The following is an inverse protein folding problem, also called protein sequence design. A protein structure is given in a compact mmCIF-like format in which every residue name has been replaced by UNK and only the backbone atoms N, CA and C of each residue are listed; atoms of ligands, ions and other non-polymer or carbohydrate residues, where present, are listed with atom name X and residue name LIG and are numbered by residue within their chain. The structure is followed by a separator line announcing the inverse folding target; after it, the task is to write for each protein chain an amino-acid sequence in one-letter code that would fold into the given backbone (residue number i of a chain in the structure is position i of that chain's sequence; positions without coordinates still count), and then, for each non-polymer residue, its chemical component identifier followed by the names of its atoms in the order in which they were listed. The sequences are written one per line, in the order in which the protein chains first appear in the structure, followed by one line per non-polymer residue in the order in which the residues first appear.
data_IF_669724766793
#
_entry.id   IF_669724766793
#
_cell.length_a   1.000
_cell.length_b   1.000
_cell.length_c   1.000
_cell.angle_alpha   90.00
_cell.angle_beta   90.00
_cell.angle_gamma   90.00
#
_symmetry.space_group_name_H-M   'P 1'
#
loop_
_entity.id
_entity.type
_entity.pdbx_description
1 polymer ?
#
# COMPACT_ATOMS: atom_id res chain seq x y z
N UNK A 1 -48.21 -18.56 -49.26
CA UNK A 1 -48.12 -19.33 -47.99
C UNK A 1 -47.14 -19.32 -47.50
N UNK A 2 -46.69 -19.62 -46.14
CA UNK A 2 -45.29 -18.90 -45.11
C UNK A 2 -43.98 -19.50 -45.87
N UNK A 3 -43.11 -18.88 -45.74
CA UNK A 3 -41.63 -19.20 -45.42
C UNK A 3 -41.47 -19.12 -44.12
N UNK A 4 -40.30 -20.55 -44.05
CA UNK A 4 -40.17 -20.82 -42.36
C UNK A 4 -39.07 -19.81 -41.62
N UNK A 5 -39.33 -20.26 -40.16
CA UNK A 5 -39.04 -19.45 -39.43
C UNK A 5 -37.35 -19.49 -39.45
N UNK A 6 -36.54 -18.18 -39.93
CA UNK A 6 -34.89 -18.22 -39.92
C UNK A 6 -34.57 -18.39 -38.41
N UNK A 7 -34.14 -19.72 -38.11
CA UNK A 7 -33.70 -20.28 -37.01
C UNK A 7 -32.20 -19.27 -36.73
N UNK A 8 -32.16 -18.17 -35.83
CA UNK A 8 -31.08 -17.31 -35.46
C UNK A 8 -29.79 -18.32 -35.21
N UNK A 9 -28.85 -18.26 -36.12
CA UNK A 9 -27.15 -18.91 -35.91
C UNK A 9 -27.45 -18.62 -34.48
N UNK A 10 -26.50 -19.70 -33.19
CA UNK A 10 -25.53 -19.37 -32.54
C UNK A 10 -25.89 -18.69 -31.49
N UNK A 11 -26.39 -19.45 -30.63
CA UNK A 11 -26.50 -19.20 -28.76
C UNK A 11 -25.22 -19.25 -28.05
N UNK A 12 -24.26 -20.05 -28.92
CA UNK A 12 -23.05 -19.65 -28.51
C UNK A 12 -22.18 -18.49 -28.65
N UNK A 13 -22.02 -18.13 -29.37
CA UNK A 13 -21.52 -16.72 -30.27
C UNK A 13 -22.00 -15.78 -29.32
N UNK A 14 -23.20 -15.66 -28.83
CA UNK A 14 -23.60 -14.64 -27.67
C UNK A 14 -23.01 -14.56 -26.29
N UNK A 15 -23.16 -15.94 -25.45
CA UNK A 15 -22.57 -16.38 -24.74
C UNK A 15 -20.62 -16.24 -24.57
N UNK A 16 -20.03 -15.93 -25.04
CA UNK A 16 -19.00 -15.88 -25.41
C UNK A 16 -18.33 -14.80 -25.86
N UNK A 17 -19.02 -13.77 -25.97
CA UNK A 17 -18.83 -11.89 -25.89
C UNK A 17 -19.40 -11.55 -24.29
N UNK A 18 -20.16 -11.90 -24.05
CA UNK A 18 -20.63 -11.52 -22.22
C UNK A 18 -19.44 -12.14 -20.91
N UNK A 19 -18.46 -12.83 -21.77
CA UNK A 19 -17.19 -13.92 -20.98
C UNK A 19 -15.97 -13.39 -21.27
N UNK A 20 -15.97 -11.76 -21.79
CA UNK A 20 -14.44 -11.67 -22.44
C UNK A 20 -14.09 -10.83 -21.02
N UNK A 21 -12.79 -11.37 -20.17
CA UNK A 21 -12.65 -10.95 -18.99
C UNK A 21 -11.76 -9.33 -19.14
N UNK A 22 -12.63 -8.29 -18.83
CA UNK A 22 -12.17 -7.13 -18.96
C UNK A 22 -10.89 -6.92 -17.59
N UNK A 23 -9.61 -7.41 -18.13
CA UNK A 23 -8.42 -7.08 -17.98
C UNK A 23 -8.79 -5.54 -16.92
N UNK A 24 -8.61 -5.88 -15.27
CA UNK A 24 -9.19 -4.61 -14.37
C UNK A 24 -7.91 -3.86 -14.71
N UNK A 25 -7.40 -2.73 -14.94
CA UNK A 25 -6.83 -1.56 -14.75
C UNK A 25 -5.66 -1.98 -13.55
N UNK A 26 -4.39 -2.48 -13.29
CA UNK A 26 -3.37 -2.51 -11.97
C UNK A 26 -3.55 -1.01 -11.74
N UNK A 27 -4.23 -0.53 -10.78
CA UNK A 27 -4.09 0.66 -10.68
C UNK A 27 -2.28 0.95 -10.30
N UNK A 28 -2.01 2.04 -10.78
CA UNK A 28 -0.75 2.57 -11.15
C UNK A 28 -0.36 2.86 -9.64
N UNK A 29 1.23 2.02 -9.36
CA UNK A 29 1.33 1.91 -8.66
C UNK A 29 1.81 3.44 -7.91
N UNK A 30 1.36 4.16 -6.82
CA UNK A 30 1.63 5.54 -6.47
C UNK A 30 2.69 5.24 -5.72
N UNK A 31 4.05 5.68 -6.41
CA UNK A 31 5.09 5.98 -5.76
C UNK A 31 4.29 7.02 -4.81
N UNK A 32 5.27 6.74 -3.28
CA UNK A 32 4.56 7.28 -2.73
C UNK A 32 5.07 8.81 -2.37
N UNK A 33 3.98 9.30 -2.87
CA UNK A 33 4.34 11.02 -3.12
C UNK A 33 5.16 11.40 -1.29
N UNK A 34 6.35 11.59 -1.49
CA UNK A 34 7.06 11.99 -0.60
C UNK A 34 6.65 13.01 -0.04
N UNK A 35 5.78 12.85 0.98
CA UNK A 35 4.87 14.16 2.13
C UNK A 35 6.14 14.56 2.75
N UNK A 36 6.32 15.39 2.42
CA UNK A 36 6.92 16.15 4.23
C UNK A 36 6.14 14.81 5.29
N UNK A 37 7.49 14.21 5.81
CA UNK A 37 7.07 13.84 7.50
C UNK A 37 6.62 12.34 7.65
N UNK A 38 6.93 11.37 6.02
CA UNK A 38 6.61 9.63 5.85
C UNK A 38 7.92 9.21 6.97
N UNK A 39 7.70 8.05 7.26
CA UNK A 39 8.41 7.69 8.33
C UNK A 39 8.80 6.70 7.57
N UNK A 40 9.87 6.02 7.13
CA UNK A 40 10.31 5.10 6.40
C UNK A 40 10.87 4.03 7.39
N UNK A 41 9.92 2.71 7.03
CA UNK A 41 10.68 1.40 8.02
C UNK A 41 12.13 1.25 7.41
N UNK A 42 12.97 1.46 8.67
CA UNK A 42 14.46 0.83 8.20
C UNK A 42 14.56 -0.24 9.83
N UNK A 43 15.41 -0.95 9.07
CA UNK A 43 15.98 -2.07 10.18
C UNK A 43 17.20 -1.43 10.78
N UNK A 44 17.41 -0.71 11.63
CA UNK A 44 18.30 -0.88 12.90
C UNK A 44 18.72 -1.12 13.85
N UNK A 45 19.91 -1.18 14.39
CA UNK A 45 20.21 -2.20 15.14
C UNK A 45 20.55 -1.33 16.79
N UNK A 46 19.68 -1.26 17.71
CA UNK A 46 19.56 -0.38 19.01
C UNK A 46 20.02 -1.40 19.90
N UNK A 47 20.57 -0.96 20.97
CA UNK A 47 21.12 -1.89 22.23
C UNK A 47 19.66 -2.02 22.84
N UNK A 48 20.13 -3.45 23.85
CA UNK A 48 18.72 -3.88 24.55
C UNK A 48 18.53 -2.82 25.60
N UNK A 49 19.15 -1.90 26.29
CA UNK A 49 18.91 -1.43 27.40
C UNK A 49 18.25 -0.07 27.38
N UNK A 50 18.09 0.24 26.21
CA UNK A 50 17.52 1.46 25.09
C UNK A 50 16.54 1.24 24.99
N UNK A 51 16.29 -0.43 24.48
CA UNK A 51 14.70 -0.82 23.80
C UNK A 51 13.92 -1.04 25.23
N UNK A 52 14.55 -1.53 26.10
CA UNK A 52 13.77 -1.83 27.70
C UNK A 52 13.35 -0.93 28.38
N UNK A 53 13.81 0.29 28.04
CA UNK A 53 13.57 1.87 28.38
C UNK A 53 12.47 2.45 27.65
N UNK A 54 12.21 2.19 26.24
CA UNK A 54 11.48 2.77 25.90
C UNK A 54 10.04 1.74 26.07
N UNK A 55 10.49 0.40 25.92
CA UNK A 55 9.56 -0.52 26.21
C UNK A 55 8.01 -0.44 27.41
N UNK A 56 9.13 -0.42 28.52
CA UNK A 56 8.43 0.00 29.81
C UNK A 56 7.36 0.85 30.20
N UNK A 57 7.91 2.04 29.54
CA UNK A 57 6.87 3.21 29.15
C UNK A 57 5.20 2.45 28.52
N UNK A 58 5.62 1.79 27.69
CA UNK A 58 3.91 0.65 27.08
C UNK A 58 3.93 0.87 25.84
N UNK A 59 2.63 1.21 25.35
CA UNK A 59 2.18 1.25 24.03
C UNK A 59 3.07 2.13 23.25
N UNK A 60 3.27 2.61 22.06
CA UNK A 60 3.90 3.70 21.78
C UNK A 60 5.66 3.94 21.49
N UNK A 61 6.08 2.99 22.27
CA UNK A 61 7.51 2.97 22.34
C UNK A 61 8.59 3.49 21.39
N UNK A 62 8.05 3.42 20.09
CA UNK A 62 8.95 3.52 18.70
C UNK A 62 8.91 4.62 18.74
N UNK A 63 7.57 5.59 18.25
CA UNK A 63 6.75 6.76 18.05
C UNK A 63 8.18 7.68 19.24
N UNK A 64 8.02 7.09 20.49
CA UNK A 64 8.94 8.00 21.34
C UNK A 64 10.46 7.98 21.15
N UNK A 65 11.19 7.02 21.01
CA UNK A 65 12.59 6.60 20.60
C UNK A 65 12.48 7.78 19.18
N UNK A 66 11.41 7.88 18.34
CA UNK A 66 11.68 8.94 17.12
C UNK A 66 11.71 10.33 17.08
N UNK A 67 10.71 10.82 18.34
CA UNK A 67 10.85 12.02 18.71
C UNK A 67 12.08 12.18 19.61
N UNK A 68 12.54 11.38 20.61
CA UNK A 68 14.41 11.92 20.92
C UNK A 68 14.55 11.66 20.07
N UNK A 69 15.34 10.96 18.94
CA UNK A 69 16.09 11.45 17.55
C UNK A 69 15.75 12.26 16.79
N UNK A 70 14.47 13.14 17.01
CA UNK A 70 14.06 14.39 16.02
C UNK A 70 14.57 15.41 17.03
N UNK A 71 13.94 15.43 18.68
CA UNK A 71 15.01 16.10 19.22
C UNK A 71 16.51 16.46 18.85
N UNK A 72 17.15 15.41 19.32
CA UNK A 72 18.32 15.29 18.57
C UNK A 72 19.07 16.19 17.50
N UNK A 73 18.47 15.69 16.54
CA UNK A 73 18.61 16.46 15.34
C UNK A 73 17.90 18.08 15.06
N UNK A 74 17.09 18.50 15.74
CA UNK A 74 16.82 19.51 15.77
C UNK A 74 18.08 20.64 16.56
N UNK A 75 18.43 20.10 17.95
CA UNK A 75 19.50 20.75 18.65
C UNK A 75 20.82 20.61 18.04
N UNK A 76 21.09 19.61 17.04
CA UNK A 76 22.19 20.08 16.58
C UNK A 76 22.28 20.68 15.24
N UNK A 77 23.38 22.10 14.88
CA UNK A 77 23.51 22.90 13.96
C UNK A 77 24.19 21.88 12.91
N UNK A 78 23.24 21.59 11.74
CA UNK A 78 23.59 21.23 10.66
C UNK A 78 24.73 21.89 9.93
N UNK A 79 26.22 21.55 10.30
CA UNK A 79 27.68 21.81 9.88
C UNK A 79 27.57 22.03 8.66
#
# INVERSE_FOLDING_TARGET
MATPPRRPTNPMEAAEAAFKPVKKPVPPIREPSAAPNVRELVSIRIDRAVLDHFQEDGPGWQDRINDALRQLVAGKPQG
#
